data_IF_394800318681
#
_entry.id   IF_394800318681
#
_cell.length_a   1.000
_cell.length_b   1.000
_cell.length_c   1.000
_cell.angle_alpha   90.00
_cell.angle_beta   90.00
_cell.angle_gamma   90.00
#
_symmetry.space_group_name_H-M   'P 1'
#
loop_
_entity.id
_entity.type
_entity.pdbx_description
1 polymer ?
#
# COMPACT_ATOMS: atom_id res chain seq x y z
N UNK A 1 4.06 3.34 -10.99
CA UNK A 1 2.51 3.28 -11.29
C UNK A 1 1.96 1.91 -10.78
N UNK A 2 2.04 0.65 -11.85
CA UNK A 2 1.53 -0.55 -11.81
C UNK A 2 2.14 -1.60 -10.73
N UNK A 3 3.46 -1.02 -11.07
CA UNK A 3 4.32 -2.15 -9.53
C UNK A 3 3.81 -1.40 -8.33
N UNK A 4 3.54 -0.57 -7.69
CA UNK A 4 3.05 -0.03 -6.56
C UNK A 4 1.66 -0.31 -6.31
N UNK A 5 0.61 -0.51 -7.71
CA UNK A 5 -0.40 -1.32 -6.91
C UNK A 5 -0.55 -2.97 -7.31
N UNK A 6 0.36 -3.46 -7.86
CA UNK A 6 0.69 -4.84 -7.38
C UNK A 6 1.32 -5.08 -5.81
N UNK A 7 2.07 -4.28 -5.49
CA UNK A 7 2.73 -4.29 -3.91
C UNK A 7 1.69 -4.25 -2.88
N UNK A 8 0.72 -3.25 -3.03
CA UNK A 8 -0.73 -3.09 -2.26
C UNK A 8 -1.72 -3.93 -2.33
N UNK A 9 -1.76 -5.03 -3.74
CA UNK A 9 -3.08 -6.12 -3.47
C UNK A 9 -2.03 -7.06 -2.60
N UNK A 10 -0.53 -7.27 -3.04
CA UNK A 10 0.25 -8.50 -2.40
C UNK A 10 0.03 -8.02 -0.70
N UNK A 11 0.16 -6.90 -0.14
CA UNK A 11 -0.21 -6.80 1.43
C UNK A 11 -1.48 -6.94 1.73
N UNK A 12 -2.48 -6.66 0.67
CA UNK A 12 -4.27 -7.39 1.21
C UNK A 12 -3.74 -8.71 1.45
N UNK A 13 -3.35 -9.24 0.57
CA UNK A 13 -3.21 -10.83 0.86
C UNK A 13 -2.62 -11.14 2.02
N UNK A 14 -1.06 -10.73 2.42
CA UNK A 14 -0.69 -10.81 3.58
C UNK A 14 -1.63 -10.59 4.64
N UNK A 15 -1.87 -9.36 4.76
CA UNK A 15 -2.92 -9.24 5.56
C UNK A 15 -3.81 -10.09 5.64
N UNK A 16 -4.53 -10.95 4.84
CA UNK A 16 -5.68 -11.50 4.86
C UNK A 16 -5.02 -13.27 5.52
N UNK A 17 -3.89 -13.16 5.59
CA UNK A 17 -3.25 -14.47 5.82
C UNK A 17 -2.15 -14.44 7.56
N UNK A 18 -2.34 -12.80 8.05
CA UNK A 18 -1.92 -13.30 8.91
C UNK A 18 -0.64 -11.86 9.40
N UNK A 19 0.17 -11.84 8.17
CA UNK A 19 1.39 -11.68 8.10
C UNK A 19 1.42 -9.88 7.93
N UNK A 20 1.00 -9.20 9.16
CA UNK A 20 0.42 -7.99 9.40
C UNK A 20 1.94 -7.44 8.91
N UNK A 21 3.63 -7.67 9.60
CA UNK A 21 4.70 -7.11 9.26
C UNK A 21 5.18 -7.19 7.88
N UNK A 22 4.69 -8.16 7.01
CA UNK A 22 5.17 -8.24 5.58
C UNK A 22 4.37 -7.46 4.93
N UNK A 23 2.76 -7.16 5.08
CA UNK A 23 1.40 -6.39 4.38
C UNK A 23 2.03 -5.01 4.92
N UNK A 24 2.50 -4.55 6.00
CA UNK A 24 2.90 -3.22 6.38
C UNK A 24 3.89 -2.73 5.36
N UNK A 25 5.15 -3.73 5.11
CA UNK A 25 6.60 -3.46 4.17
C UNK A 25 6.19 -2.94 3.03
N UNK A 26 4.77 -3.34 2.07
CA UNK A 26 4.69 -3.72 1.37
C UNK A 26 3.45 -2.71 1.05
N UNK A 27 2.63 -2.09 1.86
CA UNK A 27 2.12 -0.91 1.65
C UNK A 27 2.74 0.22 2.42
N UNK A 28 3.83 0.46 2.55
CA UNK A 28 4.49 1.54 2.91
C UNK A 28 5.10 1.70 1.33
N UNK A 29 6.31 0.54 1.16
CA UNK A 29 6.47 0.78 -0.35
C UNK A 29 5.55 0.94 -1.53
N UNK A 30 4.52 0.74 -1.57
CA UNK A 30 3.65 1.21 -2.37
C UNK A 30 3.38 2.46 -2.25
N UNK A 31 2.78 2.76 -1.12
CA UNK A 31 2.44 4.52 -0.95
C UNK A 31 3.67 5.27 -1.22
N UNK A 32 4.85 5.19 -0.86
CA UNK A 32 6.22 6.02 -1.53
C UNK A 32 6.20 6.22 -2.70
N UNK A 33 5.81 5.31 -3.57
CA UNK A 33 6.19 5.29 -5.04
C UNK A 33 5.07 6.38 -5.72
N UNK A 34 3.10 5.73 -5.23
CA UNK A 34 2.50 6.51 -5.37
C UNK A 34 2.58 7.53 -5.18
N UNK A 35 2.76 8.34 -3.91
CA UNK A 35 3.24 9.19 -3.73
C UNK A 35 4.45 10.35 -4.45
N UNK A 36 5.15 9.89 -4.66
CA UNK A 36 6.05 10.42 -5.32
C UNK A 36 5.57 10.73 -7.17
N UNK A 37 5.11 9.65 -8.02
CA UNK A 37 4.63 9.66 -9.11
C UNK A 37 3.56 10.22 -9.13
N UNK A 38 2.48 10.44 -8.36
CA UNK A 38 1.05 10.84 -8.50
C UNK A 38 0.40 11.88 -7.66
N UNK A 39 1.21 12.34 -6.72
CA UNK A 39 0.97 13.02 -5.68
C UNK A 39 0.46 12.45 -4.74
N UNK A 40 0.09 13.52 -3.23
CA UNK A 40 -0.66 13.08 -2.11
C UNK A 40 -2.11 12.86 -2.19
N UNK A 41 -3.01 13.24 -3.27
CA UNK A 41 -4.58 13.49 -3.43
C UNK A 41 -4.66 12.44 -4.07
N UNK A 42 -3.78 11.81 -5.16
CA UNK A 42 -4.56 10.97 -5.89
C UNK A 42 -5.39 9.92 -5.69
N UNK A 43 -6.22 9.39 -5.94
CA UNK A 43 -7.14 8.19 -5.32
C UNK A 43 -6.09 7.10 -5.33
N UNK A 44 -5.13 6.81 -5.87
CA UNK A 44 -4.80 5.42 -5.78
C UNK A 44 -3.69 5.89 -4.56
N UNK A 45 -2.92 7.07 -3.98
CA UNK A 45 -2.11 7.37 -3.05
C UNK A 45 -3.01 7.15 -1.80
N UNK A 46 -4.23 7.74 -1.92
CA UNK A 46 -5.33 7.99 -0.60
C UNK A 46 -5.51 6.43 -0.32
N UNK A 47 -6.07 5.56 -1.40
CA UNK A 47 -6.11 4.58 -1.36
C UNK A 47 -4.91 3.36 -0.25
N UNK A 48 -4.32 3.13 -0.99
CA UNK A 48 -3.22 2.60 0.13
C UNK A 48 -2.39 3.38 1.36
N UNK A 49 -2.58 4.45 1.70
CA UNK A 49 -2.45 5.48 2.59
C UNK A 49 -3.89 4.40 3.55
N UNK A 50 -5.10 4.53 3.48
CA UNK A 50 -6.03 4.07 4.08
C UNK A 50 -6.05 2.50 4.76
N UNK A 51 -5.30 1.90 3.46
CA UNK A 51 -5.07 0.65 3.60
C UNK A 51 -4.00 0.22 4.84
N UNK A 52 -3.15 1.45 4.40
CA UNK A 52 -1.81 1.06 5.58
C UNK A 52 -1.82 1.54 6.57
N UNK A 53 -2.84 2.50 7.46
CA UNK A 53 -3.56 2.83 8.61
C UNK A 53 -4.58 2.09 9.33
N UNK A 54 -5.03 0.89 8.46
CA UNK A 54 -5.74 -0.36 8.72
C UNK A 54 -5.19 -1.22 9.09
N UNK A 55 -3.82 -1.16 9.05
CA UNK A 55 -2.77 -2.36 9.51
C UNK A 55 -1.63 -2.27 10.70
N UNK A 56 -1.83 -1.16 11.18
CA UNK A 56 -1.05 0.20 12.13
C UNK A 56 -1.62 -0.01 13.19
#
# INVERSE_FOLDING_TARGET
>A
PTTAIRYSNLAGVLKDLGDYEGAKRLYEKAYAILRKQLGEEHPNTKLVKGNLESIS
#
